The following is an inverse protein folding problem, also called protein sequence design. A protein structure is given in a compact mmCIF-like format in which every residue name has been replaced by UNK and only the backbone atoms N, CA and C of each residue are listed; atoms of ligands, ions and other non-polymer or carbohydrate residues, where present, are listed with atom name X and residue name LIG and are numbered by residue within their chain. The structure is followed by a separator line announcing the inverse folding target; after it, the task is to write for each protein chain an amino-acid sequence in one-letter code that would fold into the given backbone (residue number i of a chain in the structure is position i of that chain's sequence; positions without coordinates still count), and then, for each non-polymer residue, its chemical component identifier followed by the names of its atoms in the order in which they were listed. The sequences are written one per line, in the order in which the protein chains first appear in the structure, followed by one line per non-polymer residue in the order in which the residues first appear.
data_IF_492170608455
#
_entry.id   IF_492170608455
#
_cell.length_a   1.000
_cell.length_b   1.000
_cell.length_c   1.000
_cell.angle_alpha   90.00
_cell.angle_beta   90.00
_cell.angle_gamma   90.00
#
_symmetry.space_group_name_H-M   'P 1'
#
loop_
_entity.id
_entity.type
_entity.pdbx_description
1 polymer ?
#
# COMPACT_ATOMS: atom_id res chain seq x y z
N UNK A 1 5.67 -30.08 -14.16
CA UNK A 1 6.66 -29.38 -13.40
C UNK A 1 6.18 -27.96 -13.26
N UNK A 2 5.71 -27.07 -14.18
CA UNK A 2 5.52 -25.90 -13.81
C UNK A 2 4.43 -25.99 -13.02
N UNK A 3 3.41 -26.70 -12.74
CA UNK A 3 2.17 -26.37 -12.31
C UNK A 3 2.06 -26.47 -10.75
N UNK A 4 3.44 -26.78 -9.95
CA UNK A 4 3.23 -27.52 -8.71
C UNK A 4 4.00 -25.32 -8.51
N UNK A 5 4.61 -24.91 -9.10
CA UNK A 5 5.37 -23.72 -8.55
C UNK A 5 4.55 -22.14 -8.47
N UNK A 6 3.51 -22.78 -9.40
CA UNK A 6 2.22 -21.56 -9.76
C UNK A 6 1.34 -21.51 -8.77
N UNK A 7 1.08 -22.84 -8.24
CA UNK A 7 -0.16 -22.83 -6.95
C UNK A 7 0.90 -22.23 -5.60
N UNK A 8 2.54 -22.90 -5.48
CA UNK A 8 3.28 -22.52 -4.06
C UNK A 8 3.35 -20.63 -4.41
N UNK A 9 3.52 -20.28 -5.55
CA UNK A 9 3.37 -18.65 -5.47
C UNK A 9 2.08 -17.92 -5.78
N UNK A 10 0.85 -17.82 -5.49
CA UNK A 10 -0.43 -17.42 -5.16
C UNK A 10 -0.69 -17.83 -4.01
N UNK A 11 -0.14 -18.40 -3.50
CA UNK A 11 -0.12 -18.82 -1.85
C UNK A 11 0.54 -17.82 -1.06
N UNK A 12 2.18 -17.89 -1.80
CA UNK A 12 2.97 -17.40 -1.10
C UNK A 12 1.97 -15.57 -0.95
N UNK A 13 1.85 -15.12 -2.37
CA UNK A 13 1.76 -13.76 -2.69
C UNK A 13 0.36 -13.49 -1.50
N UNK A 14 -0.56 -14.59 -1.47
CA UNK A 14 -2.08 -14.54 -0.47
C UNK A 14 -1.69 -14.04 0.95
N UNK A 15 -0.64 -14.79 1.66
CA UNK A 15 -0.18 -14.43 2.57
C UNK A 15 0.28 -13.55 2.70
N UNK A 16 1.19 -13.32 2.16
CA UNK A 16 2.16 -11.66 2.18
C UNK A 16 1.27 -11.14 2.66
N UNK A 17 0.01 -10.58 1.16
CA UNK A 17 -0.80 -9.40 1.52
C UNK A 17 -1.35 -9.58 2.88
N UNK A 18 -2.26 -10.69 3.23
CA UNK A 18 -2.37 -11.43 4.74
C UNK A 18 -1.89 -10.25 5.46
N UNK A 19 -0.68 -11.21 5.68
CA UNK A 19 0.34 -10.26 6.49
C UNK A 19 0.25 -8.85 7.06
N UNK A 20 0.59 -8.06 5.73
CA UNK A 20 0.83 -6.89 5.48
C UNK A 20 -1.19 -5.92 6.28
N UNK A 21 -1.94 -6.86 5.60
CA UNK A 21 -3.55 -6.29 6.24
C UNK A 21 -3.37 -6.79 7.56
N UNK A 22 -3.28 -7.67 8.05
CA UNK A 22 -3.60 -7.75 9.41
C UNK A 22 -2.60 -7.33 10.23
N UNK A 23 -1.00 -7.24 10.18
CA UNK A 23 -0.73 -6.32 10.74
C UNK A 23 -1.13 -4.52 10.74
N UNK A 24 -1.79 -4.02 9.52
CA UNK A 24 -2.84 -2.85 9.58
C UNK A 24 -3.56 -2.58 10.39
N UNK A 25 -4.63 -3.87 10.20
CA UNK A 25 -5.95 -4.13 11.57
C UNK A 25 -5.52 -3.81 12.91
N UNK A 26 -4.16 -4.41 13.08
CA UNK A 26 -3.88 -4.87 14.23
C UNK A 26 -3.09 -3.70 15.20
N UNK A 27 -2.57 -2.85 14.07
CA UNK A 27 -1.95 -1.25 14.33
C UNK A 27 -3.26 -0.16 14.37
N UNK A 28 -4.38 -0.64 13.70
CA UNK A 28 -5.20 0.23 13.50
C UNK A 28 -6.00 0.22 15.02
N UNK A 29 -6.30 -1.30 15.43
CA UNK A 29 -7.13 -1.36 16.70
C UNK A 29 -6.45 -1.28 17.78
N UNK A 30 -4.87 -1.22 17.74
CA UNK A 30 -4.47 -0.82 19.26
C UNK A 30 -4.39 0.74 19.36
N UNK A 31 -3.82 1.75 18.31
CA UNK A 31 -4.08 3.01 18.37
C UNK A 31 -5.32 3.88 18.42
N UNK A 32 -6.58 2.71 18.65
CA UNK A 32 -7.70 3.57 19.21
C UNK A 32 -7.74 3.18 20.28
N UNK A 33 -6.90 2.39 21.33
CA UNK A 33 -7.45 1.52 22.77
C UNK A 33 -6.60 2.44 23.56
N UNK A 34 -5.58 3.34 22.93
CA UNK A 34 -4.42 4.06 24.01
C UNK A 34 -3.97 5.06 23.27
N UNK A 35 -5.27 6.08 23.69
CA UNK A 35 -5.29 7.50 23.01
C UNK A 35 -4.37 8.43 24.10
N UNK A 36 -3.44 7.83 24.48
CA UNK A 36 -2.41 9.10 25.34
C UNK A 36 -1.23 9.04 24.58
N UNK A 37 -0.29 8.41 23.74
CA UNK A 37 1.02 8.52 23.10
C UNK A 37 1.24 9.29 21.49
N UNK A 38 1.83 10.07 21.84
CA UNK A 38 2.38 10.70 20.26
C UNK A 38 2.46 9.92 19.27
N UNK A 39 2.92 8.88 19.74
CA UNK A 39 3.63 7.25 18.78
C UNK A 39 2.09 6.50 18.04
N UNK A 40 1.01 7.12 18.98
CA UNK A 40 -0.45 6.19 18.11
C UNK A 40 -0.84 7.35 17.16
N UNK A 41 -0.44 8.39 17.24
CA UNK A 41 -0.68 9.39 16.36
C UNK A 41 0.36 8.49 14.65
N UNK A 42 1.09 8.49 14.79
CA UNK A 42 2.32 8.35 13.50
C UNK A 42 2.23 6.93 13.39
N UNK A 43 1.90 6.06 14.10
CA UNK A 43 0.99 4.57 13.58
C UNK A 43 -0.09 4.80 13.00
N UNK A 44 -0.93 5.44 12.66
CA UNK A 44 -2.47 5.60 11.74
C UNK A 44 -1.74 5.70 10.37
N UNK A 45 -0.70 5.96 9.96
CA UNK A 45 0.07 5.95 8.67
C UNK A 45 0.62 4.45 8.28
N UNK A 46 1.34 4.30 9.21
CA UNK A 46 1.83 2.69 9.05
C UNK A 46 0.73 1.40 8.96
N UNK A 47 -0.23 2.02 9.76
CA UNK A 47 -1.69 1.13 9.78
C UNK A 47 -2.47 1.02 8.28
N UNK A 48 -2.71 2.64 7.61
CA UNK A 48 -3.51 2.47 6.17
C UNK A 48 -2.28 1.88 5.27
N UNK A 49 -1.48 2.10 5.42
CA UNK A 49 0.02 1.64 4.72
C UNK A 49 -0.45 -0.09 4.74
N UNK A 50 -0.21 -0.68 5.68
CA UNK A 50 -0.27 -2.16 6.06
C UNK A 50 -1.73 -2.80 4.89
N UNK A 51 -2.78 -1.95 5.29
CA UNK A 51 -4.45 -2.15 5.42
C UNK A 51 -4.42 -2.19 3.74
N UNK A 52 -4.06 -1.11 2.66
CA UNK A 52 -4.08 -0.40 1.61
C UNK A 52 -3.09 -1.88 0.47
N UNK A 53 -1.73 -1.62 0.96
CA UNK A 53 -0.63 -2.37 0.86
C UNK A 53 -1.26 -4.14 0.58
N UNK A 54 -1.57 -4.64 1.62
CA UNK A 54 -2.35 -5.97 1.49
C UNK A 54 -3.15 -6.07 0.76
N UNK A 55 -4.31 -5.24 0.40
CA UNK A 55 -5.20 -5.17 -0.74
C UNK A 55 -4.69 -5.19 -2.07
N UNK A 56 -3.90 -4.43 -2.29
CA UNK A 56 -2.69 -4.42 -3.33
C UNK A 56 -2.30 -5.49 -3.64
N UNK A 57 -1.03 -6.25 -2.82
CA UNK A 57 -0.83 -7.51 -2.96
C UNK A 57 -1.93 -8.70 -3.44
N UNK A 58 -2.77 -8.56 -3.08
CA UNK A 58 -4.31 -9.32 -3.57
C UNK A 58 -4.84 -9.26 -5.09
N UNK A 59 -4.85 -7.96 -5.41
CA UNK A 59 -5.30 -7.73 -7.24
C UNK A 59 -4.59 -8.74 -8.06
N UNK A 60 -2.98 -8.92 -7.73
CA UNK A 60 -2.36 -9.56 -8.17
C UNK A 60 -2.80 -10.98 -8.66
N UNK A 61 -4.00 -11.26 -7.85
CA UNK A 61 -4.06 -12.85 -7.81
C UNK A 61 -5.83 -12.54 -8.52
N UNK A 62 -6.24 -11.64 -7.86
CA UNK A 62 -7.56 -11.17 -8.24
C UNK A 62 -8.26 -10.84 -9.78
N UNK A 63 -6.97 -9.70 -9.88
CA UNK A 63 -7.80 -9.13 -11.49
C UNK A 63 -7.04 -10.07 -12.43
N UNK A 64 -6.25 -11.00 -12.59
CA UNK A 64 -6.05 -12.29 -13.60
C UNK A 64 -7.24 -12.74 -13.65
N UNK A 65 -8.10 -13.55 -12.69
CA UNK A 65 -9.46 -14.38 -12.12
C UNK A 65 -10.22 -13.92 -12.82
N UNK A 66 -10.63 -12.64 -12.63
CA UNK A 66 -11.80 -11.52 -13.30
C UNK A 66 -11.54 -11.01 -14.61
N UNK A 67 -10.32 -10.70 -15.31
CA UNK A 67 -10.26 -10.74 -16.61
C UNK A 67 -10.59 -11.56 -17.92
N UNK A 68 -10.78 -12.93 -17.21
CA UNK A 68 -11.01 -14.21 -18.17
C UNK A 68 -12.59 -13.94 -18.73
N UNK A 69 -13.19 -13.54 -17.56
CA UNK A 69 -14.75 -12.65 -17.31
C UNK A 69 -15.18 -11.50 -17.97
N UNK A 70 -14.50 -10.32 -17.42
CA UNK A 70 -14.70 -9.19 -17.80
C UNK A 70 -14.37 -8.53 -19.21
N UNK A 71 -14.92 -7.29 -20.06
CA UNK A 71 -14.60 -7.09 -21.04
C UNK A 71 -13.29 -6.20 -20.70
N UNK A 72 -12.47 -6.13 -21.81
CA UNK A 72 -11.29 -5.63 -21.76
C UNK A 72 -11.41 -3.97 -20.87
N UNK A 73 -12.35 -3.70 -21.62
CA UNK A 73 -12.42 -1.44 -20.51
C UNK A 73 -12.76 -2.20 -19.13
N UNK A 74 -13.29 -3.01 -18.19
CA UNK A 74 -13.17 -3.46 -17.16
C UNK A 74 -12.32 -3.71 -16.50
N UNK A 75 -11.32 -4.38 -17.11
CA UNK A 75 -9.74 -4.96 -16.71
C UNK A 75 -9.03 -3.80 -16.70
N UNK A 76 -9.07 -2.81 -17.58
CA UNK A 76 -8.19 -1.75 -18.01
C UNK A 76 -8.14 -0.92 -16.66
N UNK A 77 -9.84 -0.66 -16.13
CA UNK A 77 -10.28 0.32 -15.22
C UNK A 77 -9.46 -0.47 -13.56
N UNK A 78 -10.14 -1.63 -13.66
CA UNK A 78 -8.81 -2.83 -12.48
C UNK A 78 -7.74 -2.35 -12.50
N UNK A 79 -6.68 -2.79 -13.48
CA UNK A 79 -5.46 -2.26 -12.94
C UNK A 79 -5.04 -1.00 -13.11
N UNK A 80 -5.87 -0.42 -13.25
CA UNK A 80 -5.71 1.50 -12.79
C UNK A 80 -6.12 1.29 -11.72
N UNK A 81 -7.11 1.50 -10.97
CA UNK A 81 -7.52 1.39 -9.88
C UNK A 81 -6.27 0.68 -8.93
N UNK A 82 -5.76 -0.77 -9.28
CA UNK A 82 -4.58 -0.80 -9.01
C UNK A 82 -3.29 -0.48 -8.26
N UNK A 83 -3.16 -0.26 -9.50
CA UNK A 83 -1.38 0.82 -9.52
C UNK A 83 -2.12 2.18 -9.06
N UNK A 84 -2.89 2.63 -8.85
CA UNK A 84 -3.75 3.91 -7.89
C UNK A 84 -3.43 3.42 -6.41
N UNK A 85 -4.34 2.24 -6.15
CA UNK A 85 -3.97 1.58 -4.77
C UNK A 85 -2.77 1.26 -4.25
N UNK A 86 -1.63 1.02 -4.79
CA UNK A 86 -0.39 0.99 -5.09
C UNK A 86 0.42 2.13 -4.41
N UNK A 87 0.07 2.88 -5.28
CA UNK A 87 0.53 4.19 -5.13
C UNK A 87 0.30 5.19 -3.95
N UNK A 88 -1.12 5.15 -3.63
CA UNK A 88 -1.70 5.73 -2.56
C UNK A 88 -1.02 5.00 -0.81
N UNK A 89 -1.04 3.45 -1.38
CA UNK A 89 -0.17 2.69 -0.04
C UNK A 89 1.29 3.34 -0.01
N UNK A 90 2.42 3.50 -0.49
CA UNK A 90 3.67 3.81 -0.54
C UNK A 90 3.36 5.73 -0.14
N UNK A 91 2.10 6.16 -0.03
CA UNK A 91 2.26 7.44 0.23
C UNK A 91 1.94 7.18 1.65
N UNK A 92 0.98 6.64 2.12
CA UNK A 92 1.01 6.63 3.67
C UNK A 92 2.00 6.08 4.32
N UNK A 93 2.68 4.64 3.47
CA UNK A 93 4.27 4.40 4.03
C UNK A 93 5.79 6.02 3.97
N UNK A 94 5.27 6.29 3.55
CA UNK A 94 5.90 8.05 3.03
C UNK A 94 6.02 8.80 4.39
N UNK A 95 4.40 9.08 4.12
CA UNK A 95 4.29 9.55 5.26
C UNK A 95 4.03 9.50 6.43
N UNK A 96 4.30 8.23 7.37
CA UNK A 96 4.86 7.48 8.36
C UNK A 96 6.07 7.51 8.44
N UNK A 97 7.14 7.49 7.76
CA UNK A 97 8.14 8.09 7.52
C UNK A 97 9.04 9.45 7.88
N UNK A 98 8.11 10.16 7.25
CA UNK A 98 8.12 11.82 7.32
C UNK A 98 8.17 12.14 8.81
N UNK A 99 6.50 11.81 9.32
CA UNK A 99 6.30 11.73 10.64
C UNK A 99 6.83 11.18 12.15
N UNK A 100 7.66 10.23 11.34
CA UNK A 100 8.37 9.53 12.90
C UNK A 100 9.86 9.95 12.85
N UNK A 101 10.63 10.95 11.57
CA UNK A 101 12.05 11.41 11.12
C UNK A 101 11.77 12.97 12.07
N UNK A 102 10.65 13.20 11.86
CA UNK A 102 10.24 14.47 12.01
C UNK A 102 10.35 15.06 13.72
N UNK A 103 10.43 13.95 14.37
CA UNK A 103 10.64 13.74 16.00
C UNK A 103 12.22 13.71 16.30
N UNK A 104 12.69 13.43 15.45
CA UNK A 104 14.42 13.34 15.49
C UNK A 104 14.97 14.18 14.74
N UNK A 105 14.88 14.83 13.78
CA UNK A 105 15.60 15.41 12.60
C UNK A 105 14.68 16.55 11.82
N UNK A 106 14.97 17.70 12.00
CA UNK A 106 13.70 18.89 11.87
C UNK A 106 13.72 18.89 10.05
N UNK A 107 15.13 18.76 9.37
CA UNK A 107 15.26 18.88 8.17
C UNK A 107 13.84 17.86 6.95
N UNK A 108 14.47 16.26 7.81
CA UNK A 108 13.26 15.28 6.95
C UNK A 108 12.05 15.54 6.46
N UNK A 109 11.35 16.63 7.50
CA UNK A 109 10.47 16.59 6.67
C UNK A 109 10.33 17.27 5.54
N UNK A 110 11.25 18.35 5.46
CA UNK A 110 11.24 19.04 4.05
C UNK A 110 11.77 18.19 3.02
N UNK A 111 12.97 17.13 3.36
CA UNK A 111 13.14 16.19 2.12
C UNK A 111 12.08 15.34 1.75
N UNK A 112 11.12 14.71 3.33
CA UNK A 112 10.66 13.52 2.65
C UNK A 112 8.97 14.43 1.88
N UNK A 113 8.81 15.78 1.97
CA UNK A 113 7.67 16.14 1.25
C UNK A 113 8.22 16.59 -0.21
N UNK A 114 9.57 16.96 -0.30
CA UNK A 114 10.09 16.80 -2.19
C UNK A 114 9.83 15.61 -2.51
N UNK A 115 9.86 14.40 -1.79
CA UNK A 115 10.22 13.02 -2.13
C UNK A 115 8.63 12.50 -2.57
N UNK A 116 7.68 13.30 -1.92
CA UNK A 116 6.28 12.89 -2.08
C UNK A 116 5.68 13.68 -3.48
N UNK A 117 5.74 15.06 -3.54
CA UNK A 117 5.65 15.84 -4.54
C UNK A 117 6.19 15.01 -6.01
N UNK A 118 7.80 14.58 -5.76
CA UNK A 118 8.40 14.20 -6.75
C UNK A 118 7.99 13.04 -7.67
N UNK A 119 7.37 12.25 -6.21
CA UNK A 119 6.57 10.54 -6.47
C UNK A 119 5.40 11.04 -6.98
N UNK A 120 4.65 11.96 -6.99
CA UNK A 120 3.24 12.38 -7.01
C UNK A 120 3.11 13.11 -9.14
N UNK A 121 4.56 13.15 -9.19
CA UNK A 121 4.35 14.39 -10.53
C UNK A 121 4.82 13.15 -11.07
N UNK A 122 5.72 12.10 -11.08
CA UNK A 122 6.50 11.15 -11.47
C UNK A 122 5.12 10.11 -11.97
N UNK A 123 4.06 9.69 -10.57
CA UNK A 123 3.47 8.76 -10.80
C UNK A 123 2.40 9.45 -11.77
N UNK A 124 1.91 10.85 -11.93
CA UNK A 124 0.83 11.51 -12.57
C UNK A 124 1.70 11.31 -14.49
N UNK A 125 2.45 11.45 -14.36
CA UNK A 125 3.30 11.50 -15.77
C UNK A 125 2.91 9.95 -16.49
N UNK A 126 3.76 8.72 -15.38
CA UNK A 126 3.70 7.65 -16.05
C UNK A 126 2.18 7.17 -16.30
N UNK A 127 1.01 7.71 -15.15
CA UNK A 127 -0.23 7.50 -15.59
C UNK A 127 -0.93 7.96 -16.51
N UNK A 128 -0.79 9.14 -17.77
CA UNK A 128 -1.13 9.62 -18.60
C UNK A 128 -0.09 9.48 -20.15
N UNK A 129 1.15 8.69 -19.69
CA UNK A 129 1.96 8.58 -20.66
C UNK A 129 1.52 7.30 -21.91
#
# INVERSE_FOLDING_TARGET
MRQLFFVDRSIVLFVYGLTFFVMGVAIFMHSRRHSRLRLARDLYWLAAFGILHGIYEWGDIFIPIQAEKLSIQYVQILYTLHVILLAFSFMCLLMFGIVSLETRLPPARVVGLLLVMAWSISFVLILYS
#
